data_IF_216093018659
#
_entry.id   IF_216093018659
#
_cell.length_a   1.000
_cell.length_b   1.000
_cell.length_c   1.000
_cell.angle_alpha   90.00
_cell.angle_beta   90.00
_cell.angle_gamma   90.00
#
_symmetry.space_group_name_H-M   'P 1'
#
loop_
_entity.id
_entity.type
_entity.pdbx_description
1 polymer ?
#
# COMPACT_ATOMS: atom_id res chain seq x y z
N UNK A 1 -2.93 4.54 2.87
CA UNK A 1 -2.59 4.11 1.61
C UNK A 1 -2.38 2.63 1.19
N UNK A 2 -2.77 2.22 -0.23
CA UNK A 2 -3.38 1.17 -0.78
C UNK A 2 -2.17 0.49 -1.21
N UNK A 3 -1.14 -0.49 -1.45
CA UNK A 3 -0.37 -1.13 -1.51
C UNK A 3 -0.66 -2.32 -2.08
N UNK A 4 -0.42 -2.58 -3.20
CA UNK A 4 -0.95 -4.17 -4.06
C UNK A 4 0.31 -5.07 -3.48
N UNK A 5 -0.10 -6.46 -3.28
CA UNK A 5 0.74 -7.49 -3.33
C UNK A 5 0.76 -8.20 -4.58
N UNK A 6 1.70 -8.40 -4.62
CA UNK A 6 2.09 -9.30 -5.98
C UNK A 6 1.23 -10.94 -5.69
N UNK A 7 1.19 -11.85 -6.69
CA UNK A 7 0.23 -12.95 -6.32
C UNK A 7 1.38 -13.82 -5.57
N UNK A 8 2.69 -14.13 -5.98
CA UNK A 8 3.88 -14.76 -5.32
C UNK A 8 3.66 -14.88 -3.76
N UNK A 9 3.04 -13.53 -3.67
CA UNK A 9 3.11 -12.75 -2.09
C UNK A 9 1.86 -13.21 -1.74
N UNK A 10 0.76 -13.71 -1.86
CA UNK A 10 -0.16 -14.06 -1.56
C UNK A 10 0.07 -15.76 -0.43
N UNK A 11 0.65 -15.67 0.31
CA UNK A 11 0.64 -16.66 1.50
C UNK A 11 -0.34 -16.44 2.50
N UNK A 12 -0.87 -17.62 2.90
CA UNK A 12 -1.98 -17.61 4.26
C UNK A 12 -1.14 -16.86 5.60
N UNK A 13 -0.20 -17.07 5.32
CA UNK A 13 1.11 -16.25 6.79
C UNK A 13 0.60 -15.03 6.91
N UNK A 14 -0.39 -14.45 8.17
CA UNK A 14 -1.20 -13.71 8.53
C UNK A 14 0.02 -12.83 9.15
N UNK A 15 1.20 -13.46 9.41
CA UNK A 15 2.34 -13.07 10.72
C UNK A 15 3.24 -12.26 9.47
N UNK A 16 3.66 -12.70 8.33
CA UNK A 16 4.54 -12.07 7.33
C UNK A 16 3.55 -10.65 6.66
N UNK A 17 2.45 -11.18 6.55
CA UNK A 17 1.75 -9.60 6.00
C UNK A 17 1.76 -8.47 7.13
N UNK A 18 1.69 -9.02 8.40
CA UNK A 18 1.60 -7.90 9.60
C UNK A 18 3.07 -7.31 9.59
N UNK A 19 4.28 -7.93 9.36
CA UNK A 19 5.72 -7.38 9.61
C UNK A 19 5.95 -6.56 8.37
N UNK A 20 5.42 -6.86 6.83
CA UNK A 20 5.66 -6.28 5.71
C UNK A 20 5.17 -4.99 6.13
N UNK A 21 3.38 -5.04 6.38
CA UNK A 21 3.05 -3.66 6.84
C UNK A 21 3.50 -3.18 7.55
N UNK A 22 4.14 -3.22 8.74
CA UNK A 22 5.09 -2.03 9.80
C UNK A 22 6.17 -2.55 8.88
N UNK A 23 6.88 -2.78 8.38
CA UNK A 23 7.90 -2.76 7.89
C UNK A 23 7.51 -0.95 6.12
N UNK A 24 6.95 -1.45 5.97
CA UNK A 24 5.90 -0.27 4.76
C UNK A 24 6.06 0.94 5.95
N UNK A 25 5.49 1.23 6.73
CA UNK A 25 4.89 2.19 7.50
C UNK A 25 6.23 2.97 8.20
N UNK A 26 7.01 2.00 8.85
CA UNK A 26 8.27 2.68 9.17
C UNK A 26 9.44 2.86 8.21
N UNK A 27 9.21 2.57 6.75
CA UNK A 27 9.98 2.70 5.82
C UNK A 27 9.46 4.20 5.13
N UNK A 28 8.28 4.53 5.07
CA UNK A 28 7.43 5.48 4.76
C UNK A 28 8.17 7.25 6.15
N UNK A 29 7.74 6.50 7.09
CA UNK A 29 8.07 7.41 8.20
C UNK A 29 9.77 7.75 8.23
N UNK A 30 10.73 6.71 7.47
CA UNK A 30 11.84 7.16 7.87
C UNK A 30 12.42 8.17 6.69
N UNK A 31 11.69 7.88 5.77
CA UNK A 31 12.40 8.37 4.46
C UNK A 31 11.18 9.85 4.26
N UNK A 32 10.12 10.01 4.47
CA UNK A 32 9.07 11.14 4.22
C UNK A 32 9.02 12.14 5.62
N UNK A 33 8.97 11.31 6.89
CA UNK A 33 8.76 12.06 7.94
C UNK A 33 7.19 11.79 8.12
N UNK A 34 6.23 11.42 7.71
CA UNK A 34 4.88 11.36 7.50
C UNK A 34 4.80 10.16 8.05
N UNK A 35 3.56 9.96 9.29
CA UNK A 35 3.30 8.51 9.77
C UNK A 35 2.02 8.26 9.00
N UNK A 36 1.86 7.07 8.10
CA UNK A 36 0.85 6.70 7.75
C UNK A 36 0.11 5.67 7.97
N UNK A 37 -1.29 4.93 7.42
CA UNK A 37 -1.51 3.47 7.70
C UNK A 37 -1.45 2.87 6.27
N UNK A 38 -0.88 1.89 6.39
CA UNK A 38 -0.47 1.11 5.58
C UNK A 38 -1.70 0.10 5.33
N UNK A 39 -2.75 -0.36 3.96
CA UNK A 39 -3.13 -1.51 3.59
C UNK A 39 -2.84 -2.34 2.67
N UNK A 40 -3.14 -3.03 2.73
CA UNK A 40 -2.23 -4.34 1.91
C UNK A 40 -3.52 -4.78 1.31
N UNK A 41 -3.49 -4.61 -0.11
CA UNK A 41 -4.80 -5.14 -1.16
C UNK A 41 -4.09 -6.38 -2.14
N UNK A 42 -5.72 -6.39 -2.37
CA UNK A 42 -4.97 -8.17 -3.24
C UNK A 42 -4.56 -8.17 -4.70
N UNK A 43 -3.29 -8.54 -5.34
CA UNK A 43 -3.02 -8.36 -6.74
C UNK A 43 -4.47 -7.87 -7.25
N UNK A 44 -3.48 -7.29 -8.40
CA UNK A 44 -4.48 -6.55 -9.96
C UNK A 44 -5.76 -5.96 -9.21
N UNK A 45 -6.16 -5.59 -7.88
CA UNK A 45 -7.32 -4.80 -7.37
C UNK A 45 -7.16 -3.20 -7.35
N UNK A 46 -6.26 -2.67 -7.91
CA UNK A 46 -5.53 -1.39 -8.19
C UNK A 46 -6.14 -1.18 -9.31
N UNK A 47 -6.60 0.04 -9.80
CA UNK A 47 -7.59 0.22 -10.57
C UNK A 47 -6.09 0.42 -11.63
N UNK A 48 -5.73 -0.50 -13.04
CA UNK A 48 -4.89 0.18 -14.44
C UNK A 48 -5.50 1.38 -15.07
N UNK A 49 -4.72 2.07 -15.22
CA UNK A 49 -4.89 3.53 -16.17
C UNK A 49 -4.77 3.12 -17.58
N UNK A 50 -5.70 3.29 -18.11
CA UNK A 50 -5.68 3.07 -19.78
C UNK A 50 -4.53 4.76 -20.60
N UNK A 51 -4.17 5.52 -19.56
CA UNK A 51 -3.22 6.25 -20.03
C UNK A 51 -2.99 6.99 -18.66
N UNK A 52 -2.31 8.04 -18.55
CA UNK A 52 -1.42 8.24 -17.19
C UNK A 52 -1.67 7.66 -16.03
N UNK A 53 -0.89 7.04 -15.24
CA UNK A 53 -1.07 6.69 -13.73
C UNK A 53 -2.00 7.81 -12.88
N UNK A 54 -2.89 7.24 -12.39
CA UNK A 54 -3.62 8.14 -11.03
C UNK A 54 -3.55 7.15 -9.73
N UNK A 55 -2.49 7.79 -9.24
CA UNK A 55 -2.49 7.05 -7.59
C UNK A 55 -2.40 8.24 -6.53
N UNK A 56 -2.92 9.04 -6.68
CA UNK A 56 -3.08 9.87 -5.32
C UNK A 56 -4.96 10.54 -5.86
N UNK A 57 -5.26 10.00 -4.57
CA UNK A 57 -6.77 10.67 -4.40
C UNK A 57 -6.98 11.97 -3.36
N UNK A 58 -7.00 13.20 -3.55
CA UNK A 58 -7.42 14.06 -2.69
C UNK A 58 -8.58 13.99 -1.83
N UNK A 59 -8.29 13.65 -0.59
CA UNK A 59 -9.96 13.93 -0.04
C UNK A 59 -10.44 14.79 1.40
N UNK A 60 -9.33 16.14 1.08
CA UNK A 60 -9.85 17.18 1.89
C UNK A 60 -10.61 17.72 1.65
N UNK A 61 -11.49 17.87 3.01
CA UNK A 61 -12.85 18.99 2.67
C UNK A 61 -12.11 20.53 2.38
N UNK A 62 -13.07 21.31 1.90
CA UNK A 62 -12.84 22.78 1.56
C UNK A 62 -13.12 23.46 3.05
#
# INVERSE_FOLDING_TARGET
>A
VDVELDEHLISDDVSFLGNLKKTLEHALLNNLYINVEVKLVAPKSLQRSEGKAVRVVDKRAK
#
